data_IF_869902689933
#
_entry.id   IF_869902689933
#
_cell.length_a   1.000
_cell.length_b   1.000
_cell.length_c   1.000
_cell.angle_alpha   90.00
_cell.angle_beta   90.00
_cell.angle_gamma   90.00
#
_symmetry.space_group_name_H-M   'P 1'
#
loop_
_entity.id
_entity.type
_entity.pdbx_description
1 polymer ?
#
# COMPACT_ATOMS: atom_id res chain seq x y z
N UNK A 1 -5.48 -7.12 -13.89
CA UNK A 1 -7.00 -7.23 -13.29
C UNK A 1 -6.45 -7.17 -11.20
N UNK A 2 -6.62 -6.56 -10.17
CA UNK A 2 -6.09 -5.93 -9.16
C UNK A 2 -6.41 -6.76 -8.72
N UNK A 3 -7.70 -7.92 -8.64
CA UNK A 3 -7.95 -9.14 -7.73
C UNK A 3 -6.99 -10.08 -7.17
N UNK A 4 -6.76 -9.67 -8.59
CA UNK A 4 -4.85 -11.23 -8.78
C UNK A 4 -3.78 -10.85 -8.05
N UNK A 5 -3.36 -9.27 -7.21
CA UNK A 5 -2.51 -8.90 -6.63
C UNK A 5 -2.70 -9.87 -5.75
N UNK A 6 -1.00 -10.32 -5.12
CA UNK A 6 -1.09 -10.68 -3.67
C UNK A 6 0.08 -10.28 -2.82
N UNK A 7 0.89 -8.92 -3.36
CA UNK A 7 1.70 -8.03 -2.68
C UNK A 7 1.79 -7.02 -2.84
N UNK A 8 1.02 -6.28 -1.76
CA UNK A 8 1.24 -4.56 -2.06
C UNK A 8 1.80 -4.12 -2.57
N UNK A 9 3.61 -4.91 -2.75
CA UNK A 9 4.92 -3.97 -3.92
C UNK A 9 4.21 -4.14 -5.01
N UNK A 10 2.88 -4.80 -5.78
CA UNK A 10 2.79 -5.18 -7.09
C UNK A 10 1.91 -3.97 -7.42
N UNK A 11 1.12 -3.15 -6.74
CA UNK A 11 0.27 -2.59 -6.97
C UNK A 11 0.61 -1.64 -8.03
N UNK A 12 0.28 -1.56 -9.37
CA UNK A 12 0.51 -0.36 -10.36
C UNK A 12 0.05 1.07 -10.11
N UNK A 13 0.71 1.59 -10.33
CA UNK A 13 0.80 3.11 -10.14
C UNK A 13 -0.87 3.46 -10.60
N UNK A 14 -1.63 4.46 -9.85
CA UNK A 14 -3.02 4.98 -10.02
C UNK A 14 -3.87 4.12 -10.16
N UNK A 15 -3.82 2.66 -8.79
CA UNK A 15 -4.59 1.77 -8.82
C UNK A 15 -4.56 1.37 -7.15
N UNK A 16 -6.04 0.66 -6.93
CA UNK A 16 -5.97 0.48 -5.74
C UNK A 16 -6.54 -0.80 -5.48
N UNK A 17 -6.19 -1.83 -4.53
CA UNK A 17 -6.68 -3.20 -4.48
C UNK A 17 -7.71 -3.11 -2.64
N UNK A 18 -8.15 -4.25 -2.42
CA UNK A 18 -8.37 -4.47 -1.09
C UNK A 18 -7.09 -5.89 -1.27
N UNK A 19 -6.89 -5.77 0.17
CA UNK A 19 -5.43 -6.19 0.17
C UNK A 19 -5.86 -6.90 1.37
N UNK A 20 -6.30 -8.49 1.25
CA UNK A 20 -7.15 -9.61 2.18
C UNK A 20 -5.86 -10.07 3.05
N UNK A 21 -6.39 -11.12 4.36
CA UNK A 21 -5.39 -11.54 4.91
C UNK A 21 -3.99 -12.15 4.33
N UNK A 22 -3.87 -12.52 3.63
CA UNK A 22 -2.99 -13.37 3.03
C UNK A 22 -1.65 -12.20 1.65
N UNK A 23 -2.02 -11.14 2.08
CA UNK A 23 -1.63 -10.18 1.02
C UNK A 23 -0.13 -9.73 1.80
N UNK A 24 0.89 -9.72 0.93
CA UNK A 24 2.08 -9.22 1.45
C UNK A 24 2.34 -7.96 2.01
N UNK A 25 2.89 -7.42 2.64
CA UNK A 25 3.03 -6.14 2.74
C UNK A 25 2.27 -4.98 2.78
N UNK A 26 1.59 -5.48 4.10
CA UNK A 26 0.40 -4.22 4.07
C UNK A 26 0.89 -4.12 5.57
N UNK A 27 0.38 -3.24 5.67
CA UNK A 27 0.89 -2.12 7.43
C UNK A 27 0.51 -2.81 8.43
N UNK A 28 -0.59 -3.39 8.45
CA UNK A 28 -1.01 -4.62 9.73
C UNK A 28 -0.79 -5.93 8.84
N UNK A 29 -0.38 -7.06 9.20
CA UNK A 29 -0.75 -8.00 7.85
C UNK A 29 -1.72 -8.75 8.52
N UNK A 30 -2.22 -9.40 9.47
CA UNK A 30 -3.33 -10.00 9.68
C UNK A 30 -4.59 -9.10 9.39
N UNK A 31 -4.50 -7.68 9.20
CA UNK A 31 -5.94 -7.35 8.89
C UNK A 31 -6.16 -6.93 7.17
N UNK A 32 -7.26 -6.26 7.01
CA UNK A 32 -7.52 -6.52 5.73
C UNK A 32 -7.70 -4.36 6.09
N UNK A 33 -6.98 -4.29 4.26
CA UNK A 33 -6.67 -3.02 3.79
C UNK A 33 -7.16 -2.88 2.21
N UNK A 34 -7.70 -1.79 2.26
CA UNK A 34 -7.87 -0.92 0.71
C UNK A 34 -6.53 -0.34 1.01
N UNK A 35 -6.02 -0.71 -0.20
CA UNK A 35 -4.00 0.15 -0.75
C UNK A 35 -4.37 0.67 -1.83
N UNK A 36 -4.08 1.91 -1.67
CA UNK A 36 -4.37 3.03 -3.12
C UNK A 36 -2.75 3.01 -3.03
N UNK A 37 -2.31 3.03 -4.26
CA UNK A 37 -0.73 3.34 -5.27
C UNK A 37 -1.04 4.38 -5.90
N UNK A 38 -0.34 5.61 -5.76
CA UNK A 38 -0.20 6.51 -6.48
C UNK A 38 1.38 7.01 -7.31
N UNK A 39 1.17 7.56 -8.43
CA UNK A 39 2.71 7.80 -8.53
C UNK A 39 2.74 8.44 -9.79
N UNK A 40 4.18 8.62 -10.35
CA UNK A 40 4.31 8.91 -11.55
C UNK A 40 5.75 7.74 -12.19
N UNK A 41 5.19 6.87 -12.91
CA UNK A 41 6.40 6.25 -13.82
C UNK A 41 7.37 6.52 -14.71
N UNK A 42 7.61 8.61 -14.76
CA UNK A 42 8.75 8.41 -15.38
C UNK A 42 9.54 9.13 -15.06
N UNK A 43 9.17 9.21 -13.72
CA UNK A 43 10.13 9.73 -12.40
C UNK A 43 10.60 8.18 -11.56
N UNK A 44 9.76 7.32 -11.61
CA UNK A 44 9.69 6.08 -10.99
C UNK A 44 9.79 6.44 -9.38
N UNK A 45 8.52 7.38 -9.24
CA UNK A 45 8.54 7.66 -7.91
C UNK A 45 6.71 7.07 -7.66
N UNK A 46 6.49 6.35 -5.99
CA UNK A 46 5.05 6.17 -5.82
C UNK A 46 5.08 6.13 -4.76
N UNK A 47 3.96 6.36 -4.08
CA UNK A 47 3.15 6.29 -2.88
C UNK A 47 2.49 5.24 -2.66
N UNK A 48 1.84 4.96 -1.19
CA UNK A 48 1.15 4.01 -1.14
C UNK A 48 0.47 4.37 -0.10
N UNK A 49 -0.90 4.71 0.56
CA UNK A 49 -2.08 4.86 1.35
C UNK A 49 -2.70 3.69 1.31
N UNK A 50 -2.73 3.37 3.12
CA UNK A 50 -3.68 1.89 3.50
C UNK A 50 -4.70 2.34 4.44
N UNK A 51 -6.27 2.42 4.07
CA UNK A 51 -6.86 1.90 4.77
C UNK A 51 -7.39 0.90 5.24
N UNK A 52 -7.49 0.45 7.01
CA UNK A 52 -7.95 -0.72 7.38
C UNK A 52 -9.55 -0.59 7.67
N UNK A 53 -10.07 -1.94 6.68
CA UNK A 53 -11.54 -1.88 6.36
C UNK A 53 -11.69 -3.07 7.85
N UNK A 54 -10.99 -3.85 8.14
CA UNK A 54 -11.55 -4.88 8.85
C UNK A 54 -11.48 -4.19 10.68
N UNK A 55 -10.82 -3.11 10.95
CA UNK A 55 -10.88 -2.53 12.34
C UNK A 55 -10.03 -1.21 12.16
N UNK A 56 -10.52 -0.45 13.28
CA UNK A 56 -10.47 0.87 13.22
C UNK A 56 -9.08 0.96 13.73
N UNK A 57 -8.27 1.56 12.90
CA UNK A 57 -6.74 1.90 12.59
C UNK A 57 -6.53 3.35 12.28
N UNK A 58 -5.29 3.82 12.24
CA UNK A 58 -4.62 5.04 11.70
C UNK A 58 -4.79 4.77 10.10
N UNK A 59 -5.12 5.84 9.26
CA UNK A 59 -4.38 5.51 7.82
C UNK A 59 -3.03 5.44 8.29
N UNK A 60 -2.19 4.85 6.93
CA UNK A 60 -0.55 4.35 6.93
C UNK A 60 -0.73 4.81 5.40
N UNK A 61 0.64 5.18 5.36
CA UNK A 61 1.59 5.55 4.11
C UNK A 61 2.71 5.20 4.13
N UNK A 62 3.42 4.89 3.09
CA UNK A 62 4.94 4.66 2.06
C UNK A 62 4.99 4.80 1.13
N UNK A 63 6.37 5.20 0.95
CA UNK A 63 6.95 5.88 -0.72
C UNK A 63 7.82 4.84 -0.30
N UNK A 64 7.85 5.04 -2.12
CA UNK A 64 8.78 4.16 -2.71
C UNK A 64 10.15 5.56 -3.42
N UNK A 65 10.98 5.49 -3.69
CA UNK A 65 11.83 5.75 -4.63
C UNK A 65 12.91 4.60 -5.27
N UNK A 66 13.73 5.10 -6.51
CA UNK A 66 14.76 4.07 -6.87
C UNK A 66 15.88 4.00 -5.80
N UNK A 67 16.31 4.62 -5.17
CA UNK A 67 17.68 4.59 -4.35
C UNK A 67 16.72 3.91 -3.10
N UNK A 68 15.95 4.03 -2.40
CA UNK A 68 16.12 3.57 -1.17
C UNK A 68 14.44 2.47 -1.03
N UNK A 69 14.18 2.41 -2.03
CA UNK A 69 13.26 1.37 -2.35
C UNK A 69 11.60 1.93 -1.45
N UNK A 70 11.31 0.93 -0.96
CA UNK A 70 9.71 0.88 0.14
C UNK A 70 10.49 1.59 1.24
N UNK A 71 9.83 2.66 2.06
CA UNK A 71 10.24 3.05 3.42
C UNK A 71 9.17 2.18 4.11
N UNK A 72 9.58 2.05 5.15
CA UNK A 72 8.31 1.42 6.17
C UNK A 72 6.75 1.96 6.19
N UNK A 73 6.35 1.27 6.42
CA UNK A 73 4.24 1.70 6.81
C UNK A 73 4.69 2.24 7.78
N UNK A 74 3.90 4.06 7.70
CA UNK A 74 4.14 5.36 8.81
C UNK A 74 2.11 5.25 9.14
N UNK A 75 2.28 5.49 10.59
CA UNK A 75 0.86 5.57 10.37
C UNK A 75 0.58 6.84 10.66
N UNK A 76 -0.57 7.50 9.89
CA UNK A 76 -0.46 9.02 9.66
C UNK A 76 -1.61 9.53 10.74
N UNK A 77 -1.56 10.84 10.69
CA UNK A 77 -2.59 11.22 11.42
C UNK A 77 -3.47 10.89 12.92
N UNK A 78 -2.72 10.69 13.88
CA UNK A 78 -3.03 10.20 15.13
C UNK A 78 -2.28 11.11 15.76
#
# INVERSE_FOLDING_TARGET
>A
NTADIKDCNDIPVNNFILAFSTAAHKPIQSQIFAIFCIGNDKDNLKAQYGFCISQSEPLYSRIWNPNTKWSDWVAMGK
#
